data_IF_651850227959
#
_entry.id   IF_651850227959
#
_cell.length_a   1.000
_cell.length_b   1.000
_cell.length_c   1.000
_cell.angle_alpha   90.00
_cell.angle_beta   90.00
_cell.angle_gamma   90.00
#
_symmetry.space_group_name_H-M   'P 1'
#
loop_
_entity.id
_entity.type
_entity.pdbx_description
1 polymer ?
#
# COMPACT_ATOMS: atom_id res chain seq x y z
N UNK A 1 3.84 -11.56 6.88
CA UNK A 1 4.88 -12.48 7.08
C UNK A 1 5.18 -12.95 6.32
N UNK A 2 6.51 -13.15 5.58
CA UNK A 2 6.86 -14.24 4.89
C UNK A 2 6.82 -15.61 5.35
N UNK A 3 5.83 -15.87 4.53
CA UNK A 3 5.71 -17.97 4.53
C UNK A 3 6.30 -18.39 3.70
N UNK A 4 7.54 -19.07 3.90
CA UNK A 4 8.48 -19.74 2.65
C UNK A 4 7.55 -21.13 2.61
N UNK A 5 7.42 -21.56 1.55
CA UNK A 5 6.68 -23.02 1.73
C UNK A 5 7.10 -23.51 0.55
N UNK A 6 8.38 -24.90 0.97
CA UNK A 6 9.14 -25.45 0.29
C UNK A 6 8.49 -26.87 0.58
N UNK A 7 8.55 -26.92 -1.13
CA UNK A 7 7.75 -28.48 -1.15
C UNK A 7 8.83 -29.29 -1.79
N UNK A 8 8.57 -30.32 -1.55
CA UNK A 8 9.41 -31.74 -1.24
C UNK A 8 8.77 -32.75 -1.99
N UNK A 9 8.93 -33.21 -2.97
CA UNK A 9 8.80 -34.34 -3.43
C UNK A 9 9.91 -35.51 -4.06
N UNK A 10 11.18 -35.31 -3.80
CA UNK A 10 11.80 -36.45 -3.81
C UNK A 10 12.58 -37.20 -2.65
N UNK A 11 11.95 -38.76 -2.99
CA UNK A 11 11.73 -39.60 -2.32
C UNK A 11 12.97 -39.79 -1.34
N UNK A 12 14.36 -40.20 -1.66
CA UNK A 12 15.27 -40.49 -1.23
C UNK A 12 15.15 -39.02 0.12
N UNK A 13 14.59 -37.98 0.71
CA UNK A 13 14.53 -37.36 1.61
C UNK A 13 13.82 -37.72 2.40
N UNK A 14 12.60 -38.52 2.78
CA UNK A 14 11.49 -38.73 3.27
C UNK A 14 11.91 -39.47 4.57
N UNK A 15 12.72 -40.37 4.36
CA UNK A 15 12.89 -41.02 5.81
C UNK A 15 13.10 -39.73 6.70
N UNK A 16 14.25 -39.23 6.45
CA UNK A 16 14.82 -38.08 6.79
C UNK A 16 13.96 -36.91 7.58
N UNK A 17 13.07 -36.51 7.10
CA UNK A 17 11.87 -35.57 7.30
C UNK A 17 11.00 -36.30 8.13
N UNK A 18 10.72 -37.76 8.17
CA UNK A 18 9.89 -38.02 9.15
C UNK A 18 11.01 -38.31 10.36
N UNK A 19 11.97 -39.03 10.20
CA UNK A 19 12.70 -39.12 11.59
C UNK A 19 12.81 -37.64 12.60
N UNK A 20 13.15 -36.15 12.02
CA UNK A 20 13.38 -35.13 11.89
C UNK A 20 12.19 -34.75 12.63
N UNK A 21 10.76 -34.44 12.01
CA UNK A 21 9.78 -33.82 12.14
C UNK A 21 8.52 -34.44 12.70
N UNK A 22 8.83 -35.86 12.65
CA UNK A 22 7.39 -36.48 13.12
C UNK A 22 7.47 -37.76 14.14
N UNK A 23 8.76 -38.04 14.43
CA UNK A 23 9.17 -38.78 15.59
C UNK A 23 8.72 -38.09 17.05
N UNK A 24 7.81 -38.39 17.54
CA UNK A 24 8.46 -37.93 19.29
C UNK A 24 7.63 -37.04 19.74
N UNK A 25 6.69 -36.68 18.45
CA UNK A 25 5.76 -34.94 18.34
C UNK A 25 4.12 -35.53 18.15
N UNK A 26 3.62 -33.96 18.42
CA UNK A 26 2.13 -34.02 17.98
C UNK A 26 2.27 -34.09 16.53
N UNK A 27 1.03 -35.12 15.81
CA UNK A 27 1.32 -35.32 14.61
C UNK A 27 -0.38 -35.65 14.67
N UNK A 28 -1.27 -34.52 13.46
CA UNK A 28 -2.72 -34.25 12.95
C UNK A 28 -2.96 -34.58 11.59
N UNK A 29 -4.27 -35.29 11.48
CA UNK A 29 -4.28 -35.36 9.97
C UNK A 29 -5.75 -34.17 10.06
N UNK A 30 -5.47 -33.67 8.93
CA UNK A 30 -6.60 -32.73 8.40
C UNK A 30 -7.60 -33.43 7.87
N UNK A 31 -8.65 -32.78 9.14
CA UNK A 31 -10.14 -33.44 8.18
C UNK A 31 -10.93 -32.12 8.18
N UNK A 32 -12.20 -32.69 7.19
CA UNK A 32 -12.97 -31.31 6.75
C UNK A 32 -13.97 -30.41 8.62
N UNK A 33 -13.70 -31.73 9.85
CA UNK A 33 -14.45 -30.99 10.84
C UNK A 33 -12.97 -30.48 11.90
N UNK A 34 -11.86 -30.36 11.41
CA UNK A 34 -10.51 -30.14 11.99
C UNK A 34 -9.51 -31.14 12.21
N UNK A 35 -8.15 -30.48 13.19
CA UNK A 35 -7.18 -31.23 12.78
C UNK A 35 -7.48 -32.63 13.90
N UNK A 36 -7.15 -33.91 13.37
CA UNK A 36 -7.01 -34.44 14.17
C UNK A 36 -5.83 -35.34 14.93
N UNK A 37 -5.82 -35.47 16.18
CA UNK A 37 -4.44 -35.97 16.73
C UNK A 37 -4.34 -37.56 16.26
N UNK A 38 -3.21 -37.63 15.80
CA UNK A 38 -2.59 -39.13 15.62
C UNK A 38 -1.21 -39.41 16.45
N UNK A 39 -1.00 -40.74 16.35
CA UNK A 39 0.56 -41.25 16.61
C UNK A 39 1.44 -41.52 15.81
N UNK A 40 2.54 -40.76 15.57
CA UNK A 40 3.84 -41.47 14.78
C UNK A 40 4.42 -42.80 15.24
N UNK A 41 4.22 -43.74 14.25
CA UNK A 41 4.89 -45.13 14.65
C UNK A 41 5.99 -45.28 14.06
N UNK A 42 6.61 -45.37 12.90
CA UNK A 42 7.54 -45.05 12.15
C UNK A 42 7.60 -44.84 10.82
N UNK A 43 9.22 -44.62 9.84
CA UNK A 43 9.08 -45.23 8.30
C UNK A 43 9.81 -46.16 8.38
N UNK A 44 9.32 -46.57 7.07
CA UNK A 44 9.74 -48.41 6.45
C UNK A 44 9.95 -48.53 5.43
N UNK A 45 11.01 -49.01 4.06
CA UNK A 45 10.54 -49.59 2.69
C UNK A 45 9.81 -48.24 2.48
N UNK A 46 9.92 -47.29 2.14
CA UNK A 46 8.74 -46.18 1.37
C UNK A 46 8.06 -45.69 2.10
N UNK A 47 7.63 -46.18 3.18
CA UNK A 47 5.97 -46.00 4.04
C UNK A 47 6.28 -45.85 5.12
N UNK A 48 5.03 -45.41 5.41
CA UNK A 48 5.06 -44.42 7.31
C UNK A 48 3.62 -45.23 7.46
N UNK A 49 3.83 -45.94 8.67
CA UNK A 49 2.75 -45.94 9.84
C UNK A 49 2.24 -44.82 10.99
N UNK A 50 0.96 -44.67 11.09
CA UNK A 50 0.22 -43.79 11.94
C UNK A 50 -0.81 -44.72 12.64
N UNK A 51 -0.94 -44.62 14.07
CA UNK A 51 -1.78 -44.92 14.80
C UNK A 51 -2.49 -43.93 14.67
N UNK A 52 -4.18 -44.10 14.41
CA UNK A 52 -5.81 -43.31 14.52
C UNK A 52 -6.23 -43.76 15.43
N UNK A 53 -6.68 -43.51 16.45
CA UNK A 53 -7.51 -43.64 17.77
C UNK A 53 -9.14 -43.80 17.31
N UNK A 54 -9.79 -44.63 17.30
CA UNK A 54 -11.31 -44.44 17.23
C UNK A 54 -11.78 -44.14 15.52
N UNK A 55 -11.27 -44.12 14.47
CA UNK A 55 -11.12 -43.93 13.00
C UNK A 55 -11.36 -45.28 12.49
N UNK A 56 -12.53 -45.72 11.69
CA UNK A 56 -12.74 -46.65 11.15
C UNK A 56 -12.27 -46.56 10.03
N UNK A 57 -12.16 -45.81 9.32
CA UNK A 57 -11.92 -45.54 7.53
C UNK A 57 -11.25 -44.18 7.46
N UNK A 58 -10.11 -43.59 6.59
CA UNK A 58 -9.84 -42.79 5.70
C UNK A 58 -9.62 -42.46 4.74
N UNK A 59 -9.87 -41.13 3.97
CA UNK A 59 -10.03 -41.05 2.66
C UNK A 59 -8.92 -41.91 2.34
N UNK A 60 -8.34 -41.85 0.71
CA UNK A 60 -7.50 -42.72 -0.16
C UNK A 60 -6.73 -41.59 -0.21
N UNK A 61 -6.32 -41.04 0.14
CA UNK A 61 -5.53 -39.79 0.30
C UNK A 61 -5.80 -38.51 1.48
N UNK A 62 -4.77 -38.38 2.17
CA UNK A 62 -4.89 -37.75 3.73
C UNK A 62 -3.83 -36.83 3.57
N UNK A 63 -4.03 -35.87 4.07
CA UNK A 63 -2.56 -34.61 4.86
C UNK A 63 -2.51 -34.93 5.97
N UNK A 64 -0.97 -34.78 6.83
CA UNK A 64 -0.69 -35.13 7.95
C UNK A 64 -0.17 -33.77 8.18
N UNK A 65 -0.17 -33.17 9.45
CA UNK A 65 0.60 -31.91 9.82
C UNK A 65 1.22 -32.19 11.00
N UNK A 66 2.56 -31.89 11.55
CA UNK A 66 3.85 -31.56 12.40
C UNK A 66 4.03 -30.06 12.47
N UNK A 67 4.15 -30.06 13.77
CA UNK A 67 4.79 -28.43 13.91
C UNK A 67 6.24 -28.32 14.53
N UNK A 68 7.17 -27.83 14.43
CA UNK A 68 8.48 -27.77 14.49
C UNK A 68 9.17 -26.32 14.73
N UNK A 69 9.12 -25.24 16.02
CA UNK A 69 9.32 -23.97 15.82
C UNK A 69 7.96 -23.48 14.86
N UNK A 70 9.12 -22.63 13.99
CA UNK A 70 8.16 -21.61 13.18
C UNK A 70 8.02 -22.21 11.95
N UNK A 71 8.25 -23.78 11.73
CA UNK A 71 8.12 -24.83 10.52
C UNK A 71 7.04 -25.65 11.03
N UNK A 72 5.99 -25.30 10.17
CA UNK A 72 4.55 -26.36 9.89
C UNK A 72 4.99 -27.46 8.51
N UNK A 73 5.21 -28.80 8.87
CA UNK A 73 5.12 -29.27 7.84
C UNK A 73 4.06 -29.94 7.45
N UNK A 74 3.59 -30.30 6.18
CA UNK A 74 2.28 -30.98 5.65
C UNK A 74 2.78 -32.42 5.06
N UNK A 75 2.27 -33.38 5.04
CA UNK A 75 2.58 -34.37 4.06
C UNK A 75 1.53 -35.45 3.69
N UNK A 76 1.63 -34.71 2.19
CA UNK A 76 0.66 -35.42 1.22
C UNK A 76 0.50 -37.28 1.12
N UNK A 77 -0.28 -37.84 1.84
CA UNK A 77 0.08 -39.46 1.51
C UNK A 77 -1.57 -39.98 1.04
N UNK A 78 -1.16 -41.54 0.56
CA UNK A 78 -2.06 -42.05 -0.26
C UNK A 78 -1.96 -43.56 1.29
N UNK A 79 -3.12 -43.90 1.03
CA UNK A 79 -3.37 -45.00 2.38
C UNK A 79 -3.22 -46.37 1.33
N UNK A 80 -2.50 -47.26 1.82
CA UNK A 80 -2.14 -48.83 1.30
C UNK A 80 -2.77 -50.06 2.02
N UNK A 81 -2.41 -49.69 3.15
CA UNK A 81 -3.10 -50.97 4.18
C UNK A 81 -3.72 -50.50 5.58
N UNK A 82 -4.59 -51.17 6.34
CA UNK A 82 -4.93 -50.99 7.33
C UNK A 82 -5.47 -52.34 8.47
N UNK A 83 -5.16 -51.95 9.45
CA UNK A 83 -4.80 -52.86 10.38
C UNK A 83 -5.31 -52.45 11.85
N UNK A 84 -6.24 -52.50 11.96
CA UNK A 84 -7.35 -52.35 13.22
C UNK A 84 -7.14 -50.46 13.19
N UNK A 85 -6.42 -50.12 14.42
CA UNK A 85 -6.64 -48.73 14.40
C UNK A 85 -4.74 -48.01 14.02
N UNK A 86 -4.34 -48.84 13.12
CA UNK A 86 -2.78 -48.95 12.26
C UNK A 86 -2.99 -49.03 11.19
N UNK A 87 -2.61 -47.44 10.46
CA UNK A 87 -2.89 -46.99 8.92
C UNK A 87 -1.26 -46.58 7.95
N UNK A 88 -1.54 -47.95 7.43
CA UNK A 88 0.01 -47.45 6.42
C UNK A 88 -0.11 -47.00 5.47
N UNK A 89 0.75 -46.09 5.03
CA UNK A 89 0.61 -44.51 4.15
C UNK A 89 1.73 -44.61 3.18
N UNK A 90 1.83 -44.10 1.67
CA UNK A 90 2.40 -43.63 0.64
C UNK A 90 2.78 -42.57 0.74
N UNK A 91 3.88 -42.21 1.36
CA UNK A 91 3.82 -40.50 1.05
C UNK A 91 4.21 -40.04 0.01
N UNK A 92 3.63 -38.96 -0.77
CA UNK A 92 3.57 -38.52 -2.15
C UNK A 92 4.56 -37.08 -2.19
N UNK A 93 4.38 -36.07 -0.84
CA UNK A 93 5.07 -34.99 -1.13
C UNK A 93 4.53 -34.65 0.52
N UNK A 94 5.83 -33.29 0.92
CA UNK A 94 5.41 -32.76 1.90
C UNK A 94 5.64 -31.08 1.34
N UNK A 95 5.09 -30.36 2.17
CA UNK A 95 5.46 -28.65 2.30
C UNK A 95 5.44 -28.46 3.65
N UNK A 96 6.71 -27.87 3.72
CA UNK A 96 6.80 -27.34 4.70
C UNK A 96 7.06 -25.35 5.10
N UNK A 97 6.09 -25.32 5.68
CA UNK A 97 5.72 -23.63 5.50
C UNK A 97 6.74 -23.44 6.70
N UNK A 98 7.50 -21.97 6.16
CA UNK A 98 8.69 -21.71 7.20
C UNK A 98 7.79 -19.69 7.77
N UNK A 99 7.52 -19.32 9.19
CA UNK A 99 7.06 -18.41 8.98
C UNK A 99 8.22 -17.22 9.30
N UNK A 100 9.11 -16.65 8.68
CA UNK A 100 10.01 -16.18 9.28
C UNK A 100 9.77 -14.79 9.67
N UNK A 101 9.81 -14.91 11.17
CA UNK A 101 10.39 -13.15 11.35
C UNK A 101 11.84 -12.54 10.95
N UNK A 102 11.71 -11.56 9.99
CA UNK A 102 12.85 -11.02 10.06
C UNK A 102 12.90 -9.48 10.12
N UNK A 103 13.70 -9.47 10.90
CA UNK A 103 14.53 -8.21 11.26
C UNK A 103 15.76 -8.23 10.20
N UNK A 104 16.72 -7.65 10.02
CA UNK A 104 17.82 -7.35 8.46
C UNK A 104 18.82 -8.02 7.72
N UNK A 105 18.32 -7.46 6.70
CA UNK A 105 19.68 -8.23 5.98
C UNK A 105 20.12 -9.74 5.23
N UNK A 106 19.64 -9.48 4.05
CA UNK A 106 20.31 -10.22 2.23
C UNK A 106 21.44 -11.29 2.55
N UNK A 107 20.80 -12.46 2.20
CA UNK A 107 21.80 -12.99 0.36
C UNK A 107 20.82 -13.82 -0.03
N UNK A 108 20.62 -13.24 -1.31
CA UNK A 108 21.13 -14.37 -3.03
C UNK A 108 20.99 -15.60 -3.14
N UNK A 109 20.10 -16.18 -4.15
CA UNK A 109 19.82 -16.96 -5.10
C UNK A 109 18.49 -18.18 -4.30
N UNK A 110 17.88 -18.38 -4.99
CA UNK A 110 17.72 -18.91 -6.59
C UNK A 110 16.00 -19.00 -7.08
N UNK A 111 16.12 -18.80 -8.23
CA UNK A 111 15.09 -18.86 -8.85
C UNK A 111 13.80 -19.83 -8.57
N UNK A 112 12.79 -20.16 -8.70
CA UNK A 112 12.19 -20.32 -9.22
C UNK A 112 10.28 -20.86 -8.84
N UNK A 113 9.87 -19.09 -8.34
CA UNK A 113 8.55 -19.02 -7.81
C UNK A 113 8.45 -17.89 -7.96
N UNK A 114 6.94 -18.01 -8.54
CA UNK A 114 5.73 -16.76 -8.75
C UNK A 114 5.97 -15.73 -7.71
N UNK A 115 6.71 -14.88 -7.94
CA UNK A 115 6.73 -13.42 -6.24
C UNK A 115 5.74 -13.06 -6.51
N UNK A 116 5.30 -13.00 -5.62
CA UNK A 116 3.56 -12.60 -4.82
C UNK A 116 3.98 -11.05 -4.11
N UNK A 117 3.94 -9.98 -5.19
CA UNK A 117 3.92 -8.64 -5.22
C UNK A 117 2.71 -8.58 -4.07
N UNK A 118 3.04 -7.13 -2.92
CA UNK A 118 2.21 -6.94 -1.59
C UNK A 118 2.14 -5.39 -1.85
N UNK A 119 1.20 -4.30 -2.15
CA UNK A 119 0.73 -3.24 -1.46
C UNK A 119 1.12 -3.03 0.31
N UNK A 120 1.59 -1.94 0.60
CA UNK A 120 1.59 -1.81 2.02
C UNK A 120 1.63 -0.55 2.47
N UNK A 121 2.00 0.11 3.32
CA UNK A 121 1.80 1.43 3.91
C UNK A 121 0.96 2.08 3.36
N UNK A 122 -0.32 1.41 3.12
CA UNK A 122 -1.21 2.09 2.55
C UNK A 122 -2.14 3.61 3.41
N UNK A 123 -2.43 4.76 2.52
CA UNK A 123 -2.93 5.69 3.49
C UNK A 123 -3.79 6.81 2.27
N UNK A 124 -4.74 6.63 2.83
CA UNK A 124 -6.21 6.81 1.84
C UNK A 124 -6.61 8.46 2.35
N UNK A 125 -7.28 9.38 1.06
CA UNK A 125 -7.75 10.70 1.56
C UNK A 125 -8.35 10.25 2.42
N UNK A 126 -9.14 9.87 2.89
CA UNK A 126 -10.07 9.63 4.43
C UNK A 126 -8.84 9.62 5.80
N UNK A 127 -7.66 8.70 5.64
CA UNK A 127 -6.94 8.99 6.77
C UNK A 127 -6.15 10.36 6.31
N UNK A 128 -6.12 10.39 5.93
CA UNK A 128 -5.17 11.80 5.74
C UNK A 128 -5.99 12.86 6.63
N UNK A 129 -7.26 13.22 6.16
CA UNK A 129 -8.56 14.22 6.25
C UNK A 129 -8.32 13.87 8.07
N UNK A 130 -8.76 12.19 8.66
CA UNK A 130 -8.67 12.09 9.96
C UNK A 130 -7.76 12.91 10.63
N UNK A 131 -6.14 11.99 10.12
CA UNK A 131 -4.75 13.11 11.04
C UNK A 131 -4.87 14.20 11.05
N UNK A 132 -5.40 14.93 9.83
CA UNK A 132 -5.40 16.38 10.09
C UNK A 132 -6.07 16.74 11.65
N UNK A 133 -7.08 16.49 11.45
CA UNK A 133 -8.70 16.50 12.61
C UNK A 133 -8.49 16.08 13.51
N UNK A 134 -7.76 14.45 13.91
CA UNK A 134 -6.95 14.30 15.51
C UNK A 134 -5.74 15.13 16.16
N UNK A 135 -5.16 16.02 14.80
CA UNK A 135 -4.04 16.72 15.18
C UNK A 135 -4.06 17.85 15.27
N UNK A 136 -5.41 18.63 15.04
CA UNK A 136 -5.55 19.58 15.03
C UNK A 136 -4.74 21.03 15.83
N UNK A 137 -4.42 20.84 16.90
CA UNK A 137 -3.22 21.88 17.46
C UNK A 137 -2.11 21.98 16.81
N UNK A 138 -1.59 20.94 16.22
CA UNK A 138 -0.31 20.80 15.61
C UNK A 138 -0.51 21.78 13.99
N UNK A 139 -1.59 20.93 13.22
CA UNK A 139 -1.81 21.91 12.51
C UNK A 139 -1.75 23.38 12.65
N UNK A 140 -2.47 24.07 13.76
CA UNK A 140 -2.68 25.15 13.91
C UNK A 140 -1.15 25.90 13.82
N UNK A 141 -0.68 25.39 14.99
CA UNK A 141 1.12 25.85 14.85
C UNK A 141 1.40 26.01 13.84
N UNK A 142 1.29 25.27 13.03
CA UNK A 142 2.23 25.28 11.89
C UNK A 142 1.53 26.20 10.75
N UNK A 143 0.11 26.39 10.95
CA UNK A 143 -0.22 27.68 10.02
C UNK A 143 0.23 28.73 10.69
N UNK A 144 0.38 29.06 12.24
CA UNK A 144 0.83 30.19 12.73
C UNK A 144 2.71 30.59 12.74
N UNK A 145 3.17 29.79 12.23
CA UNK A 145 4.54 29.59 12.32
C UNK A 145 4.53 30.22 10.54
N UNK A 146 3.45 29.54 9.41
CA UNK A 146 3.65 30.09 8.08
C UNK A 146 3.46 31.92 8.25
N UNK A 147 2.39 32.19 8.92
CA UNK A 147 1.49 33.70 9.01
C UNK A 147 3.05 34.32 9.27
N UNK A 148 3.51 34.07 10.63
CA UNK A 148 4.65 34.11 11.17
C UNK A 148 5.65 34.95 10.21
N UNK A 149 6.14 33.04 9.39
CA UNK A 149 7.38 33.67 8.29
C UNK A 149 7.46 34.77 7.11
N UNK A 150 6.07 35.10 6.69
CA UNK A 150 5.75 35.29 5.50
C UNK A 150 4.86 36.65 6.36
N UNK A 151 4.66 37.19 7.43
CA UNK A 151 3.75 38.16 7.74
C UNK A 151 5.04 39.61 7.52
N UNK A 152 4.31 40.51 6.85
CA UNK A 152 5.16 42.21 6.51
C UNK A 152 5.49 41.60 5.02
N UNK A 153 5.79 40.40 4.46
CA UNK A 153 5.85 40.26 2.92
C UNK A 153 5.09 40.31 1.99
N UNK A 154 3.98 39.65 3.07
CA UNK A 154 2.50 39.24 1.79
C UNK A 154 1.43 40.20 2.74
N UNK A 155 0.46 40.91 2.30
CA UNK A 155 -0.97 41.31 2.66
C UNK A 155 -1.74 40.20 3.24
N UNK A 156 -1.72 39.32 2.56
CA UNK A 156 -2.34 38.18 2.93
C UNK A 156 -2.01 36.71 2.47
N UNK A 157 -2.30 35.78 3.83
CA UNK A 157 -1.50 34.80 4.24
C UNK A 157 -3.38 33.50 4.59
N UNK A 158 -3.07 32.61 3.47
CA UNK A 158 -4.14 31.63 3.84
C UNK A 158 -3.37 30.17 3.48
N UNK A 159 -3.53 29.19 4.53
CA UNK A 159 -3.05 28.12 4.40
C UNK A 159 -4.17 27.38 5.03
N UNK A 160 -4.76 25.99 3.69
CA UNK A 160 -5.88 25.15 3.94
C UNK A 160 -5.49 23.98 3.65
N UNK A 161 -6.14 23.01 4.76
CA UNK A 161 -5.89 21.43 4.72
C UNK A 161 -6.91 21.13 3.62
N UNK A 162 -6.84 19.79 3.41
CA UNK A 162 -8.16 19.15 3.01
C UNK A 162 -9.27 18.85 3.41
N UNK A 163 -8.99 18.56 5.04
CA UNK A 163 -10.17 18.55 6.07
C UNK A 163 -11.15 19.57 6.05
N UNK A 164 -10.68 20.80 6.23
CA UNK A 164 -11.58 22.18 6.33
C UNK A 164 -12.25 22.27 5.54
N UNK A 165 -12.68 22.31 3.74
CA UNK A 165 -13.49 22.67 3.14
C UNK A 165 -13.43 21.33 2.46
N UNK A 166 -14.68 20.93 2.13
CA UNK A 166 -15.52 19.76 1.27
C UNK A 166 -15.23 20.48 -0.43
N UNK A 167 -15.14 21.84 -0.65
CA UNK A 167 -15.57 22.34 -1.88
C UNK A 167 -14.58 23.16 -2.06
N UNK A 168 -13.39 22.91 -2.50
CA UNK A 168 -12.63 23.90 -2.59
C UNK A 168 -11.21 23.85 -4.33
N UNK A 169 -11.72 24.59 -5.00
CA UNK A 169 -11.44 25.17 -6.20
C UNK A 169 -10.00 24.75 -6.51
N UNK A 170 -9.77 25.43 -6.03
CA UNK A 170 -7.75 25.47 -5.73
C UNK A 170 -7.42 23.85 -5.24
N UNK A 171 -7.95 23.53 -4.22
CA UNK A 171 -7.56 21.79 -3.78
C UNK A 171 -7.92 21.06 -4.64
N UNK A 172 -9.44 21.66 -5.38
CA UNK A 172 -9.42 20.26 -6.86
C UNK A 172 -8.35 20.24 -8.07
N UNK A 173 -8.30 21.63 -8.15
CA UNK A 173 -6.91 21.94 -8.93
C UNK A 173 -6.03 20.92 -8.71
N UNK A 174 -5.54 21.19 -7.94
CA UNK A 174 -4.26 20.60 -7.32
C UNK A 174 -4.12 19.08 -7.11
N UNK A 175 -5.08 18.70 -7.36
CA UNK A 175 -5.48 16.82 -6.85
C UNK A 175 -4.85 16.13 -8.20
N UNK A 176 -5.74 17.18 -9.50
CA UNK A 176 -5.56 17.22 -11.29
C UNK A 176 -3.77 17.28 -11.47
N UNK A 177 -2.98 18.40 -11.01
CA UNK A 177 -2.17 18.52 -11.59
C UNK A 177 -0.86 18.87 -10.85
N UNK A 178 -0.90 19.17 -9.77
CA UNK A 178 -0.27 19.63 -8.54
C UNK A 178 0.58 20.67 -8.67
N UNK A 179 0.33 21.26 -10.00
CA UNK A 179 0.36 22.63 -10.69
C UNK A 179 -0.24 24.13 -9.16
N UNK A 180 1.17 24.70 -9.01
CA UNK A 180 1.32 25.98 -8.11
C UNK A 180 0.22 27.10 -9.39
N UNK A 181 -0.48 27.85 -8.97
CA UNK A 181 -0.76 28.60 -9.17
C UNK A 181 -0.45 30.13 -8.89
N UNK A 182 0.59 30.80 -10.15
CA UNK A 182 0.60 31.92 -9.88
C UNK A 182 0.09 32.73 -11.00
N UNK A 183 -0.43 34.14 -10.57
CA UNK A 183 -0.72 35.47 -10.99
C UNK A 183 -0.18 36.42 -10.50
N UNK A 184 1.00 36.57 -11.74
CA UNK A 184 1.90 38.10 -10.60
C UNK A 184 0.78 39.36 -11.00
N UNK A 185 0.42 39.52 -11.89
CA UNK A 185 -0.82 40.87 -12.11
C UNK A 185 -2.09 40.20 -12.84
N UNK A 186 -3.34 40.47 -11.89
CA UNK A 186 -4.68 40.19 -12.75
C UNK A 186 -4.77 40.84 -13.79
N UNK A 187 -3.88 42.59 -13.39
CA UNK A 187 -4.68 43.32 -14.52
C UNK A 187 -3.92 43.49 -16.02
N UNK A 188 -2.73 42.52 -15.74
CA UNK A 188 -2.12 42.63 -16.86
C UNK A 188 -2.65 41.63 -17.85
N UNK A 189 -2.05 41.83 -18.87
CA UNK A 189 -2.30 41.10 -20.17
C UNK A 189 -1.45 39.94 -19.96
N UNK A 190 -1.85 38.62 -19.72
CA UNK A 190 -0.71 37.52 -20.04
C UNK A 190 -0.07 37.66 -21.23
N UNK A 191 0.80 36.73 -21.09
CA UNK A 191 1.68 35.59 -22.34
C UNK A 191 0.63 34.88 -22.72
N UNK A 192 0.86 34.26 -24.20
CA UNK A 192 0.28 33.22 -24.43
C UNK A 192 0.65 32.40 -24.18
N UNK A 193 1.61 31.79 -23.18
CA UNK A 193 1.86 30.67 -23.08
C UNK A 193 0.86 30.34 -21.18
N UNK A 194 1.12 31.62 -20.47
CA UNK A 194 0.48 31.76 -19.37
C UNK A 194 -0.97 32.03 -19.09
N UNK A 195 -1.81 32.60 -20.35
CA UNK A 195 -3.01 32.43 -20.76
C UNK A 195 -4.09 32.02 -20.74
N UNK A 196 -3.80 30.06 -20.40
CA UNK A 196 -4.61 29.00 -20.33
C UNK A 196 -4.79 29.13 -18.80
N UNK A 197 -3.69 29.47 -17.70
CA UNK A 197 -3.97 28.91 -16.43
C UNK A 197 -4.68 30.54 -15.83
N UNK A 198 -3.98 31.77 -16.40
CA UNK A 198 -4.56 32.99 -16.59
C UNK A 198 -6.64 33.19 -16.27
N UNK A 199 -6.16 32.25 -17.59
CA UNK A 199 -7.90 32.44 -17.79
C UNK A 199 -9.15 31.59 -16.53
N UNK A 200 -8.31 30.02 -16.51
CA UNK A 200 -8.54 29.40 -15.00
C UNK A 200 -8.86 29.88 -14.35
N UNK A 201 -7.74 30.68 -13.52
CA UNK A 201 -7.45 31.47 -12.35
C UNK A 201 -8.95 32.37 -12.45
N UNK A 202 -9.20 33.39 -12.99
CA UNK A 202 -9.85 34.42 -13.50
C UNK A 202 -11.63 33.72 -13.31
N UNK A 203 -11.92 32.78 -13.82
CA UNK A 203 -13.09 32.32 -14.35
C UNK A 203 -13.55 31.09 -13.29
N UNK A 204 -12.46 30.10 -12.39
CA UNK A 204 -12.64 28.91 -11.65
C UNK A 204 -12.43 29.43 -10.67
N UNK A 205 -11.35 29.85 -9.90
CA UNK A 205 -10.71 30.62 -8.75
C UNK A 205 -11.55 31.80 -8.60
N UNK A 206 -10.77 32.74 -8.80
CA UNK A 206 -11.56 34.46 -8.55
C UNK A 206 -12.56 34.33 -8.90
N UNK A 207 -13.66 34.12 -9.56
CA UNK A 207 -14.71 34.27 -9.80
C UNK A 207 -15.84 33.48 -8.63
N UNK A 208 -14.95 32.74 -8.51
CA UNK A 208 -16.13 31.59 -7.17
C UNK A 208 -15.16 31.84 -5.70
N UNK A 209 -14.00 32.66 -5.39
CA UNK A 209 -13.92 33.05 -4.14
C UNK A 209 -14.25 34.24 -4.00
N UNK A 210 -15.52 34.52 -3.84
CA UNK A 210 -15.95 35.90 -2.72
C UNK A 210 -15.05 36.65 -2.26
N UNK A 211 -15.07 36.07 -0.74
CA UNK A 211 -13.82 36.36 -0.50
C UNK A 211 -12.25 37.53 -1.18
N UNK A 212 -11.88 36.58 -2.32
CA UNK A 212 -10.85 37.02 -2.80
C UNK A 212 -11.57 38.72 -3.61
N UNK A 213 -12.37 38.30 -4.38
CA UNK A 213 -13.16 38.90 -5.22
C UNK A 213 -13.79 40.26 -5.08
N UNK A 214 -14.19 40.15 -3.61
CA UNK A 214 -14.70 41.05 -3.19
C UNK A 214 -13.49 42.16 -2.59
N UNK A 215 -12.35 41.80 -2.59
CA UNK A 215 -11.17 42.34 -2.05
C UNK A 215 -10.02 42.82 -3.35
N UNK A 216 -10.93 44.00 -4.03
CA UNK A 216 -10.39 44.03 -5.43
C UNK A 216 -8.83 44.75 -5.50
N UNK A 217 -8.32 44.78 -4.14
CA UNK A 217 -7.34 45.36 -3.88
C UNK A 217 -5.89 44.53 -4.25
N UNK A 218 -6.27 43.38 -4.04
CA UNK A 218 -5.24 42.16 -4.40
C UNK A 218 -5.11 42.02 -5.95
N UNK A 219 -4.43 42.05 -6.05
CA UNK A 219 -3.80 42.34 -7.92
C UNK A 219 -3.26 40.93 -8.41
N UNK A 220 -2.22 40.48 -7.44
CA UNK A 220 -1.46 39.11 -7.25
C UNK A 220 -1.42 37.72 -7.02
N UNK A 221 -1.72 36.50 -7.17
CA UNK A 221 -1.45 35.51 -6.25
C UNK A 221 -0.26 34.48 -6.42
N UNK A 222 -0.26 33.74 -5.27
CA UNK A 222 1.15 32.44 -5.33
C UNK A 222 0.11 31.48 -4.48
N UNK A 223 -0.28 30.17 -4.73
CA UNK A 223 -1.10 29.58 -4.22
C UNK A 223 0.17 28.04 -4.47
N UNK A 224 0.40 27.73 -3.69
CA UNK A 224 1.41 26.63 -3.68
C UNK A 224 1.00 25.16 -2.73
N UNK A 225 1.05 23.83 -3.80
CA UNK A 225 0.47 22.63 -2.67
C UNK A 225 1.41 22.05 -1.82
N UNK A 226 0.52 21.58 -0.45
CA UNK A 226 1.52 20.68 0.28
C UNK A 226 1.35 19.33 -0.71
N UNK A 227 2.52 18.52 -1.00
CA UNK A 227 1.79 17.24 -1.32
C UNK A 227 2.74 15.87 -0.68
N UNK A 228 2.04 15.31 -0.26
CA UNK A 228 2.15 14.47 0.61
C UNK A 228 3.09 13.17 -0.08
N UNK A 229 4.86 12.25 0.03
CA UNK A 229 5.26 11.98 -0.67
C UNK A 229 5.05 11.87 -2.40
N UNK A 230 5.20 13.16 -3.13
CA UNK A 230 5.53 13.47 -3.87
C UNK A 230 3.56 12.53 -4.71
N UNK A 231 3.07 11.95 -4.16
CA UNK A 231 1.92 11.49 -4.70
C UNK A 231 0.24 11.96 -4.16
N UNK A 232 -0.05 12.96 -3.56
CA UNK A 232 -1.35 13.44 -2.77
C UNK A 232 -1.48 14.91 -2.11
N UNK A 233 -1.92 15.18 -2.80
CA UNK A 233 -2.26 16.97 -2.20
C UNK A 233 -3.12 16.90 -0.68
N UNK A 234 -2.58 17.49 0.19
CA UNK A 234 -3.20 17.60 1.33
C UNK A 234 -3.41 18.69 1.61
N UNK A 235 -3.44 19.57 1.23
CA UNK A 235 -3.44 21.34 1.45
C UNK A 235 -2.96 22.26 0.85
N UNK A 236 -2.68 23.60 0.70
CA UNK A 236 -1.87 24.64 0.34
C UNK A 236 -1.67 25.64 1.04
N UNK A 237 -0.61 26.96 0.71
CA UNK A 237 -0.34 27.85 0.94
C UNK A 237 -0.82 28.90 -0.03
N UNK A 238 -1.58 30.03 0.15
CA UNK A 238 -1.96 30.82 -0.53
C UNK A 238 -1.21 31.84 0.18
N UNK A 239 -0.67 33.16 -1.09
CA UNK A 239 -0.15 34.44 -0.36
C UNK A 239 -1.26 35.52 -1.40
N UNK A 240 -1.27 36.88 -1.23
CA UNK A 240 -1.94 37.66 -2.08
C UNK A 240 -1.24 38.71 -1.94
N UNK A 241 -1.23 39.59 -2.43
CA UNK A 241 -0.41 40.86 -2.56
C UNK A 241 -1.20 42.31 -3.58
N UNK A 242 -1.09 43.39 -2.71
CA UNK A 242 -1.82 44.68 -3.84
C UNK A 242 -0.52 44.95 -4.87
N UNK A 243 0.48 44.57 -4.73
CA UNK A 243 1.55 44.58 -6.10
C UNK A 243 1.50 43.81 -6.63
N UNK A 244 2.43 43.92 -8.08
CA UNK A 244 2.86 42.55 -8.99
C UNK A 244 3.62 41.49 -8.04
N UNK A 245 3.78 40.65 -8.31
CA UNK A 245 4.73 39.35 -8.10
C UNK A 245 5.48 38.85 -9.17
N UNK A 246 6.79 38.18 -8.96
CA UNK A 246 7.59 38.27 -9.66
C UNK A 246 8.11 36.23 -9.46
N UNK A 247 8.85 35.64 -9.78
CA UNK A 247 8.71 34.27 -10.07
C UNK A 247 10.02 34.28 -8.86
N UNK A 248 10.84 34.89 -7.82
CA UNK A 248 11.41 34.88 -6.43
C UNK A 248 10.22 34.60 -5.41
N UNK A 249 8.90 35.47 -5.45
CA UNK A 249 8.01 35.08 -4.86
C UNK A 249 7.24 33.89 -5.13
N UNK A 250 7.13 33.26 -6.37
CA UNK A 250 6.79 31.44 -6.20
C UNK A 250 7.56 31.12 -5.75
N UNK A 251 9.12 31.28 -6.07
CA UNK A 251 10.18 30.60 -5.53
C UNK A 251 10.43 29.66 -4.14
N UNK A 252 10.22 31.21 -3.24
CA UNK A 252 10.01 31.22 -1.94
C UNK A 252 9.20 30.53 -1.06
N UNK A 253 7.99 30.63 -1.84
CA UNK A 253 6.32 30.12 -1.58
C UNK A 253 6.72 28.91 -1.83
N UNK A 254 7.44 27.76 -2.18
CA UNK A 254 7.68 26.69 -2.79
C UNK A 254 8.77 25.91 -2.07
N UNK A 255 9.60 26.79 -2.02
CA UNK A 255 10.89 26.10 -0.23
C UNK A 255 9.82 26.04 0.82
N UNK A 256 9.43 26.83 0.84
CA UNK A 256 8.35 27.18 2.54
C UNK A 256 7.35 25.59 2.18
N UNK A 257 6.37 25.70 1.36
CA UNK A 257 5.60 24.45 1.26
C UNK A 257 6.40 22.71 1.01
N UNK A 258 7.59 22.96 0.77
CA UNK A 258 8.75 22.09 0.44
C UNK A 258 8.88 21.57 2.46
N UNK A 259 9.28 22.32 3.11
CA UNK A 259 9.77 22.52 4.04
C UNK A 259 8.62 21.92 5.23
N UNK A 260 7.73 22.33 4.98
CA UNK A 260 6.42 21.96 5.63
C UNK A 260 5.99 20.49 5.70
N UNK A 261 5.55 20.22 4.59
CA UNK A 261 5.82 18.70 3.95
C UNK A 261 7.02 17.86 4.49
N UNK A 262 8.24 18.26 4.90
CA UNK A 262 9.39 17.51 5.49
C UNK A 262 9.15 17.42 7.05
N UNK A 263 8.74 18.79 8.06
CA UNK A 263 7.89 18.80 8.55
C UNK A 263 7.19 17.78 9.20
N UNK A 264 6.19 17.43 8.27
CA UNK A 264 5.17 16.41 8.87
C UNK A 264 5.56 14.77 8.43
N UNK A 265 6.54 14.69 7.12
CA UNK A 265 6.57 13.34 7.13
C UNK A 265 7.89 12.95 8.75
N UNK A 266 8.67 13.82 9.01
CA UNK A 266 9.57 13.92 10.19
C UNK A 266 8.77 13.70 11.06
N UNK A 267 7.53 14.06 11.66
CA UNK A 267 6.72 14.05 13.03
C UNK A 267 5.68 12.75 13.04
N UNK A 268 5.71 12.23 11.34
CA UNK A 268 4.75 11.10 10.99
C UNK A 268 3.10 10.94 11.41
N UNK A 269 2.84 12.74 10.87
CA UNK A 269 1.37 13.13 11.05
C UNK A 269 0.73 12.16 10.57
N UNK A 270 1.02 11.60 9.06
CA UNK A 270 0.24 10.44 8.30
C UNK A 270 0.74 9.15 8.78
N UNK A 271 -0.23 8.32 9.58
CA UNK A 271 0.41 7.06 9.95
C UNK A 271 -0.33 6.25 8.97
N UNK A 272 0.64 5.56 8.15
CA UNK A 272 0.25 4.27 6.93
C UNK A 272 -0.57 2.97 7.90
N UNK A 273 -1.75 2.25 7.08
CA UNK A 273 -2.11 0.82 7.25
C UNK A 273 -0.90 0.03 7.32
N UNK A 274 -1.48 -0.68 8.63
CA UNK A 274 -0.44 -1.58 8.62
C UNK A 274 -0.68 -3.41 7.89
N UNK A 275 -1.88 -3.10 7.33
CA UNK A 275 -2.19 -3.91 6.11
C UNK A 275 -1.56 -4.59 5.11
N UNK A 276 -1.46 -5.59 4.01
CA UNK A 276 -0.81 -5.76 3.69
C UNK A 276 -2.10 -6.10 2.34
N UNK A 277 -1.70 -6.52 1.41
CA UNK A 277 -2.37 -6.18 0.23
C UNK A 277 -2.08 -7.15 -1.03
N UNK A 278 -2.60 -8.12 -1.56
CA UNK A 278 -1.85 -9.15 -2.61
C UNK A 278 -2.20 -8.62 -3.99
N UNK A 279 -1.07 -7.87 -4.90
CA UNK A 279 -1.37 -7.41 -6.29
C UNK A 279 -1.80 -8.90 -7.06
N UNK A 280 -2.59 -8.80 -7.91
CA UNK A 280 -3.33 -10.20 -8.86
C UNK A 280 -2.51 -9.51 -10.00
N UNK A 281 -2.39 -8.62 -11.11
CA UNK A 281 -2.39 -8.16 -11.80
C UNK A 281 -1.76 -6.40 -11.77
N UNK A 282 -0.74 -6.26 -12.54
CA UNK A 282 0.17 -4.78 -13.32
C UNK A 282 0.23 -4.49 -14.38
N UNK A 283 0.39 -3.57 -15.01
CA UNK A 283 0.57 -2.54 -16.14
C UNK A 283 1.32 -1.35 -15.68
N UNK A 284 1.45 -0.87 -16.65
CA UNK A 284 2.05 0.73 -17.05
C UNK A 284 0.75 1.40 -16.50
N UNK A 285 -0.10 1.49 -16.47
CA UNK A 285 -1.22 2.25 -15.84
C UNK A 285 -2.21 2.02 -14.60
N UNK A 286 -1.96 0.50 -14.51
CA UNK A 286 -2.71 0.10 -13.23
C UNK A 286 -2.40 -1.17 -12.25
N UNK A 287 -2.94 -1.16 -11.92
CA UNK A 287 -3.10 -3.07 -10.63
C UNK A 287 -4.17 -2.83 -10.19
N UNK A 288 -4.20 -4.70 -9.87
CA UNK A 288 -5.46 -5.18 -9.18
C UNK A 288 -4.51 -5.81 -7.94
N UNK A 289 -5.44 -5.09 -6.71
CA UNK A 289 -5.26 -6.23 -5.37
C UNK A 289 -6.08 -6.71 -5.09
N UNK A 290 -6.25 -8.26 -4.41
CA UNK A 290 -7.30 -8.96 -3.93
C UNK A 290 -7.09 -9.03 -2.03
N UNK A 291 -7.89 -9.12 -1.77
CA UNK A 291 -8.39 -9.38 -0.11
C UNK A 291 -9.76 -10.03 0.62
N UNK A 292 -10.01 -10.94 1.33
CA UNK A 292 -11.07 -11.35 2.00
C UNK A 292 -11.61 -10.47 3.23
N UNK A 293 -11.16 -9.74 3.81
CA UNK A 293 -11.78 -8.86 4.74
C UNK A 293 -12.63 -8.05 4.38
N UNK A 294 -13.74 -7.49 4.09
CA UNK A 294 -14.61 -6.88 4.07
C UNK A 294 -14.87 -5.67 4.75
N UNK A 295 -13.92 -5.42 5.99
CA UNK A 295 -13.49 -4.08 6.62
C UNK A 295 -12.43 -3.12 5.80
N UNK A 296 -11.23 -4.31 5.22
CA UNK A 296 -10.75 -3.46 4.65
C UNK A 296 -10.59 -2.57 3.72
N UNK A 297 -12.04 -2.53 2.84
CA UNK A 297 -12.63 -1.73 1.78
C UNK A 297 -12.57 -0.04 2.21
N UNK A 298 -12.78 0.18 3.07
CA UNK A 298 -12.79 1.30 4.09
C UNK A 298 -11.36 2.53 3.15
N UNK A 299 -10.42 1.86 2.78
CA UNK A 299 -9.56 1.87 2.24
C UNK A 299 -9.47 2.18 0.89
N UNK A 300 -10.47 1.98 0.23
CA UNK A 300 -10.44 1.75 -1.18
C UNK A 300 -12.22 2.33 -1.83
N UNK A 301 -11.73 3.38 -1.25
CA UNK A 301 -13.42 4.00 -1.64
C UNK A 301 -13.26 4.59 -3.05
N UNK A 302 -14.52 4.22 -3.97
CA UNK A 302 -14.03 4.63 -5.52
C UNK A 302 -14.51 6.02 -5.76
N UNK A 303 -13.14 6.38 -6.81
CA UNK A 303 -12.47 7.55 -7.32
C UNK A 303 -11.94 8.46 -5.81
N UNK A 304 -11.69 7.57 -5.06
CA UNK A 304 -10.49 8.03 -3.97
C UNK A 304 -9.36 7.95 -4.73
N UNK A 305 -8.24 8.63 -4.01
CA UNK A 305 -7.08 8.56 -4.39
C UNK A 305 -5.92 7.94 -2.94
N UNK A 306 -5.57 7.54 -3.21
CA UNK A 306 -4.40 6.26 -2.88
C UNK A 306 -3.44 6.31 -2.24
N UNK A 307 -2.42 6.51 -1.77
CA UNK A 307 -0.97 5.83 -1.18
C UNK A 307 -0.37 4.72 -1.47
N UNK A 308 0.06 4.33 -2.06
CA UNK A 308 0.49 2.82 -1.94
C UNK A 308 2.26 2.70 -2.13
N UNK A 309 2.50 1.72 -1.12
CA UNK A 309 4.11 1.27 -1.44
C UNK A 309 4.40 -0.07 -1.47
N UNK A 310 5.32 -0.48 -2.32
CA UNK A 310 5.38 -1.81 -3.05
C UNK A 310 6.89 -2.03 -2.90
N UNK A 311 7.43 -3.27 -2.62
CA UNK A 311 8.39 -3.88 -2.28
C UNK A 311 8.15 -4.60 -4.24
N UNK A 312 9.55 -4.30 -4.82
CA UNK A 312 9.65 -4.73 -5.49
C UNK A 312 11.05 -6.75 -5.52
N UNK A 313 11.07 -7.56 -5.55
CA UNK A 313 11.60 -8.36 -5.87
C UNK A 313 13.38 -7.61 -5.40
N UNK A 314 13.56 -6.89 -5.98
CA UNK A 314 15.45 -6.36 -5.97
C UNK A 314 15.47 -5.17 -4.93
N UNK A 315 14.98 -5.38 -4.06
CA UNK A 315 14.71 -4.42 -2.73
C UNK A 315 14.30 -2.76 -3.33
N UNK A 316 14.57 -2.76 -4.60
CA UNK A 316 13.41 -1.45 -5.16
C UNK A 316 12.09 -1.28 -4.69
N UNK A 317 11.85 0.07 -4.10
CA UNK A 317 10.66 0.09 -3.66
C UNK A 317 10.04 1.06 -4.28
N UNK A 318 8.64 1.47 -4.33
CA UNK A 318 7.47 2.07 -5.61
C UNK A 318 6.66 2.56 -4.87
N UNK A 319 6.79 3.83 -4.51
CA UNK A 319 5.45 4.32 -4.29
C UNK A 319 4.65 5.40 -5.23
N UNK A 320 3.23 5.09 -5.31
CA UNK A 320 2.19 5.53 -5.74
C UNK A 320 1.12 6.14 -5.67
N UNK A 321 0.75 7.31 -6.41
CA UNK A 321 -0.38 7.80 -6.46
C UNK A 321 -1.55 6.79 -7.15
N UNK A 322 -2.46 6.17 -6.47
CA UNK A 322 -3.17 5.41 -7.15
C UNK A 322 -4.64 5.88 -7.11
N UNK A 323 -5.56 5.80 -8.12
CA UNK A 323 -7.49 6.04 -8.24
C UNK A 323 -8.30 4.82 -8.08
N UNK A 324 -8.61 4.81 -7.06
CA UNK A 324 -9.66 3.20 -6.97
C UNK A 324 -10.74 3.38 -8.17
N UNK A 325 -10.87 2.72 -9.22
CA UNK A 325 -11.56 2.55 -10.09
C UNK A 325 -12.80 1.62 -9.71
N UNK A 326 -12.71 0.40 -10.14
CA UNK A 326 -13.95 -0.41 -9.41
C UNK A 326 -13.38 -2.04 -8.56
N UNK A 327 -14.65 -2.19 -7.22
CA UNK A 327 -14.17 -2.93 -6.84
C UNK A 327 -15.08 -4.60 -7.35
N UNK A 328 -15.30 -5.33 -6.96
CA UNK A 328 -15.57 -6.73 -7.68
C UNK A 328 -15.60 -7.85 -6.47
N UNK A 329 -16.73 -8.33 -6.05
CA UNK A 329 -17.03 -9.24 -5.08
C UNK A 329 -16.71 -11.02 -5.87
N UNK A 330 -16.27 -11.57 -5.69
CA UNK A 330 -16.35 -12.91 -5.87
C UNK A 330 -17.02 -13.85 -4.97
N UNK A 331 -17.92 -14.74 -5.45
CA UNK A 331 -18.59 -15.63 -4.89
C UNK A 331 -17.93 -16.87 -3.85
N UNK A 332 -16.55 -16.50 -3.61
CA UNK A 332 -15.50 -17.24 -3.06
C UNK A 332 -15.44 -16.28 -1.85
N UNK A 333 -15.84 -15.44 -1.97
CA UNK A 333 -15.90 -14.30 -0.88
C UNK A 333 -14.69 -13.30 -1.18
N UNK A 334 -13.89 -12.99 -2.18
CA UNK A 334 -12.54 -12.64 -2.36
C UNK A 334 -13.53 -11.42 -3.19
N UNK A 335 -12.35 -10.16 -2.70
CA UNK A 335 -12.45 -8.67 -3.39
C UNK A 335 -11.54 -8.74 -3.98
N UNK A 336 -11.52 -8.04 -5.33
CA UNK A 336 -10.54 -7.43 -6.44
C UNK A 336 -10.91 -6.31 -6.05
N UNK A 337 -9.61 -5.16 -6.09
CA UNK A 337 -9.97 -3.81 -6.35
C UNK A 337 -9.29 -3.56 -7.72
N UNK A 338 -9.44 -2.62 -8.60
CA UNK A 338 -8.83 -2.17 -9.58
C UNK A 338 -8.24 -0.59 -9.13
N UNK A 339 -7.21 -0.19 -9.47
CA UNK A 339 -6.36 0.87 -9.43
C UNK A 339 -5.87 1.26 -10.46
N UNK A 340 -5.95 2.25 -10.69
CA UNK A 340 -5.44 3.25 -11.78
C UNK A 340 -4.11 4.39 -11.44
N UNK A 341 -2.99 3.98 -12.11
CA UNK A 341 -1.53 4.85 -11.57
C UNK A 341 -2.00 6.28 -11.93
N UNK A 342 -2.16 7.01 -10.78
CA UNK A 342 -2.40 8.36 -11.05
C UNK A 342 -1.14 8.74 -11.15
N UNK A 343 -0.03 9.03 -10.18
CA UNK A 343 1.42 9.00 -10.36
C UNK A 343 1.97 8.23 -9.25
N UNK A 344 3.28 8.37 -9.99
CA UNK A 344 4.48 7.88 -9.44
C UNK A 344 5.71 8.84 -9.69
N UNK A 345 6.74 8.91 -8.39
CA UNK A 345 7.98 9.64 -8.92
C UNK A 345 9.02 8.74 -9.82
N UNK A 346 9.85 9.77 -10.22
CA UNK A 346 10.76 9.77 -11.30
C UNK A 346 11.90 8.48 -11.09
N UNK A 347 12.10 7.89 -10.08
CA UNK A 347 12.75 6.91 -9.60
C UNK A 347 11.97 5.70 -9.15
N UNK A 348 10.86 5.80 -8.93
CA UNK A 348 9.65 4.82 -8.59
C UNK A 348 9.33 4.58 -10.13
N UNK A 349 9.30 5.25 -10.89
CA UNK A 349 8.60 5.02 -12.59
C UNK A 349 9.93 4.17 -13.27
N UNK A 350 11.02 4.37 -13.02
CA UNK A 350 12.15 3.56 -14.15
C UNK A 350 12.12 2.49 -13.16
N UNK A 351 12.47 1.81 -11.92
CA UNK A 351 12.43 0.48 -11.15
C UNK A 351 10.84 -0.06 -11.45
N UNK A 352 10.02 0.60 -11.59
CA UNK A 352 8.50 -0.24 -12.19
C UNK A 352 8.46 -0.55 -13.24
N UNK A 353 8.98 0.56 -14.11
CA UNK A 353 9.13 0.13 -15.58
C UNK A 353 10.30 -0.97 -15.70
N UNK A 354 11.33 -1.16 -15.60
CA UNK A 354 12.02 -1.97 -15.39
C UNK A 354 11.68 -3.27 -14.73
N UNK A 355 11.11 -3.17 -13.96
CA UNK A 355 10.39 -4.19 -13.40
C UNK A 355 9.38 -5.56 -14.36
N UNK A 356 8.43 -3.84 -14.95
CA UNK A 356 7.40 -4.94 -15.60
C UNK A 356 8.12 -5.53 -17.45
N UNK A 357 9.28 -4.64 -17.48
CA UNK A 357 10.23 -4.98 -18.69
C UNK A 357 11.11 -6.43 -19.02
N UNK A 358 11.10 -6.99 -17.14
CA UNK A 358 11.83 -7.87 -16.72
C UNK A 358 10.61 -8.87 -16.85
N UNK A 359 9.65 -9.07 -16.56
CA UNK A 359 8.24 -10.01 -16.80
C UNK A 359 7.24 -9.58 -16.95
N UNK A 360 7.56 -9.12 -18.91
CA UNK A 360 6.92 -9.59 -19.70
C UNK A 360 7.44 -10.93 -20.83
#
# INVERSE_FOLDING_TARGET
>A
MAETIKTITDRGQFEEIFKKFFAGREVFIKTKSGDLFIQFLGYHDENVAFRIPRVKNVPDTIVVLTRLGDNTIYASMKLIDKNQDTFTFLPVKFQIITEIRKEERTSVGEEDGKNVLFINNIISESMMQTSLDSNEKKVSLVKDRINEELKGKFERIKVVFMNETRIDVRMKHFMESWTPIFISDRNSNPSDVKKKDFNFYISEIYARDYKLSSQKEFISEVSVPFVYKNAVPYGYVQVNNTKPMDENHLTVIKRLAIMINEYFIKDSLFKPAAEKFIVTDMSSKGLGIVFKDRRLLRFFMKDSRVIIEMALPDANKVIMGVNVRNTIFHESGVIKVGLEIATIDALSEVNYEEFLQANR
#
